data_IF_283117958038
#
_entry.id   IF_283117958038
#
_cell.length_a   1.000
_cell.length_b   1.000
_cell.length_c   1.000
_cell.angle_alpha   90.00
_cell.angle_beta   90.00
_cell.angle_gamma   90.00
#
_symmetry.space_group_name_H-M   'P 1'
#
loop_
_entity.id
_entity.type
_entity.pdbx_description
1 polymer ?
#
# COMPACT_ATOMS: atom_id res chain seq x y z
N UNK A 1 15.27 19.39 16.00
CA UNK A 1 14.87 19.15 14.83
C UNK A 1 13.79 19.48 14.19
N UNK A 2 13.84 20.16 13.27
CA UNK A 2 12.56 20.60 12.72
C UNK A 2 11.61 19.66 12.31
N UNK A 3 10.04 19.86 12.42
CA UNK A 3 9.23 18.57 11.89
C UNK A 3 9.20 18.71 11.20
N UNK A 4 8.88 19.86 10.17
CA UNK A 4 8.83 20.01 8.58
C UNK A 4 10.00 18.73 7.95
N UNK A 5 11.27 18.98 8.57
CA UNK A 5 12.32 18.33 8.13
C UNK A 5 12.08 16.80 7.98
N UNK A 6 11.26 16.19 9.49
CA UNK A 6 11.20 14.69 8.70
C UNK A 6 9.99 14.34 8.28
N UNK A 7 8.63 15.25 8.68
CA UNK A 7 7.77 14.70 7.59
C UNK A 7 7.99 14.61 5.83
N UNK A 8 9.30 15.33 6.03
CA UNK A 8 9.86 15.16 4.31
C UNK A 8 10.65 14.13 4.12
N UNK A 9 11.48 13.60 5.19
CA UNK A 9 12.02 12.25 5.28
C UNK A 9 10.96 10.86 4.87
N UNK A 10 9.61 11.11 5.78
CA UNK A 10 8.95 10.22 6.08
C UNK A 10 8.33 9.98 4.99
N UNK A 11 7.96 10.82 3.78
CA UNK A 11 7.37 11.06 3.02
C UNK A 11 8.08 10.80 1.70
N UNK A 12 9.53 10.87 1.98
CA UNK A 12 10.40 10.10 0.99
C UNK A 12 10.52 8.80 1.28
N UNK A 13 10.57 7.90 2.06
CA UNK A 13 10.34 7.12 2.43
C UNK A 13 9.55 6.13 2.51
N UNK A 14 7.60 6.78 2.60
CA UNK A 14 6.78 6.39 1.77
C UNK A 14 7.14 6.06 0.52
N UNK A 15 7.24 7.51 -0.30
CA UNK A 15 7.30 7.29 -1.84
C UNK A 15 8.33 6.09 -2.14
N UNK A 16 9.63 5.55 -1.38
CA UNK A 16 10.47 4.80 -1.79
C UNK A 16 9.88 3.42 -1.90
N UNK A 17 8.98 3.19 -0.66
CA UNK A 17 8.75 1.58 -0.29
C UNK A 17 7.61 1.38 -1.20
N UNK A 18 6.50 2.40 -1.39
CA UNK A 18 5.48 1.93 -2.05
C UNK A 18 5.56 1.91 -3.17
N UNK A 19 5.92 3.58 -3.78
CA UNK A 19 5.71 3.45 -5.14
C UNK A 19 6.89 2.77 -6.08
N UNK A 20 8.49 3.36 -5.42
CA UNK A 20 9.56 1.96 -6.28
C UNK A 20 9.43 0.81 -6.07
N UNK A 21 9.36 0.42 -4.63
CA UNK A 21 9.49 -1.43 -4.47
C UNK A 21 8.58 -2.21 -4.39
N UNK A 22 7.14 -1.07 -4.37
CA UNK A 22 5.55 -1.73 -4.07
C UNK A 22 5.55 -2.58 -3.45
N UNK A 23 6.04 -2.07 -2.24
CA UNK A 23 5.74 -2.78 -0.98
C UNK A 23 4.47 -1.84 0.01
N UNK A 24 3.70 -2.22 0.82
CA UNK A 24 3.54 -1.55 1.72
C UNK A 24 4.05 -1.44 2.58
N UNK A 25 3.56 0.01 2.80
CA UNK A 25 4.49 0.98 4.52
C UNK A 25 4.72 0.15 5.28
N UNK A 26 3.64 -0.48 5.96
CA UNK A 26 3.55 -1.09 7.47
C UNK A 26 4.20 -2.30 7.37
N UNK A 27 4.52 -2.55 6.37
CA UNK A 27 5.35 -4.13 5.70
C UNK A 27 7.01 -3.56 5.71
N UNK A 28 6.93 -2.54 5.13
CA UNK A 28 8.31 -2.07 5.01
C UNK A 28 8.76 -1.35 6.43
N UNK A 29 7.98 -0.92 7.30
CA UNK A 29 8.36 -0.55 9.16
C UNK A 29 8.89 -2.28 9.17
N UNK A 30 7.68 -3.17 9.11
CA UNK A 30 8.05 -4.04 9.88
C UNK A 30 9.10 -4.99 9.32
N UNK A 31 9.80 -5.01 8.01
CA UNK A 31 10.70 -5.59 7.80
C UNK A 31 12.25 -4.72 9.02
N UNK A 32 11.93 -3.26 8.86
CA UNK A 32 13.09 -2.59 9.57
C UNK A 32 12.73 -2.98 11.04
N UNK A 33 11.55 -2.74 11.74
CA UNK A 33 11.33 -3.86 13.38
C UNK A 33 11.89 -5.23 13.18
N UNK A 34 11.62 -5.91 12.52
CA UNK A 34 12.44 -7.26 12.33
C UNK A 34 13.74 -7.53 12.14
N UNK A 35 14.95 -6.27 11.34
CA UNK A 35 15.81 -6.37 11.87
C UNK A 35 16.02 -6.19 13.32
N UNK A 36 15.75 -5.07 14.11
CA UNK A 36 15.54 -3.99 15.05
C UNK A 36 16.15 -5.56 16.49
N UNK A 37 14.43 -6.17 16.05
CA UNK A 37 14.43 -7.41 16.72
C UNK A 37 15.39 -8.01 17.19
N UNK A 38 15.98 -9.17 15.69
CA UNK A 38 16.85 -9.96 15.50
C UNK A 38 18.41 -9.63 15.68
N UNK A 39 18.54 -8.39 15.43
CA UNK A 39 19.97 -7.51 15.78
C UNK A 39 20.22 -7.19 17.53
N UNK A 40 18.76 -7.46 18.07
CA UNK A 40 19.27 -6.81 19.42
C UNK A 40 19.30 -5.44 19.35
N UNK A 41 19.27 -4.24 18.56
CA UNK A 41 19.87 -2.78 18.54
C UNK A 41 19.24 -2.59 19.69
N UNK A 42 19.83 -1.46 20.66
CA UNK A 42 19.67 -1.13 21.96
C UNK A 42 18.63 -0.01 21.59
N UNK A 43 17.32 -0.09 21.42
CA UNK A 43 16.54 1.23 21.15
C UNK A 43 15.50 1.95 21.96
N UNK A 44 15.98 1.31 23.09
CA UNK A 44 15.38 1.57 24.17
C UNK A 44 15.63 3.18 24.84
N UNK A 45 16.84 3.93 24.16
CA UNK A 45 17.48 4.95 24.34
C UNK A 45 15.81 6.64 23.77
N UNK A 46 15.36 5.47 22.77
CA UNK A 46 15.00 6.51 21.94
C UNK A 46 13.21 6.49 22.45
N UNK A 47 13.31 5.90 23.78
CA UNK A 47 11.64 5.98 24.24
C UNK A 47 12.20 6.39 25.69
N UNK A 48 13.28 6.87 26.20
CA UNK A 48 13.73 7.06 27.93
C UNK A 48 13.04 7.94 28.40
N UNK A 49 12.47 8.83 27.29
CA UNK A 49 11.69 10.53 27.63
C UNK A 49 10.10 10.13 28.21
N UNK A 50 9.89 9.03 27.61
CA UNK A 50 8.46 8.31 28.04
C UNK A 50 8.00 7.66 29.60
N UNK A 51 6.84 8.09 29.93
CA UNK A 51 6.06 8.05 31.07
C UNK A 51 6.33 6.54 30.88
N UNK A 52 6.83 5.80 31.96
CA UNK A 52 6.60 4.80 32.25
C UNK A 52 5.05 4.39 32.56
N UNK A 53 4.21 4.77 33.12
CA UNK A 53 2.73 4.85 33.37
C UNK A 53 2.09 4.83 31.85
N UNK A 54 2.36 5.37 30.82
CA UNK A 54 1.96 6.28 29.65
C UNK A 54 2.41 4.21 28.42
N UNK A 55 3.73 4.13 29.43
CA UNK A 55 3.98 2.79 28.60
C UNK A 55 3.09 1.40 28.95
N UNK A 56 3.01 1.65 30.02
CA UNK A 56 2.45 0.23 30.69
C UNK A 56 1.08 0.73 29.99
N UNK A 57 -0.16 1.56 30.07
CA UNK A 57 -1.10 1.76 29.94
C UNK A 57 -1.21 1.51 28.07
N UNK A 58 -0.43 1.88 27.27
CA UNK A 58 -0.56 1.75 25.93
C UNK A 58 -0.27 0.21 25.66
N UNK A 59 0.91 -0.98 26.47
CA UNK A 59 0.95 -1.41 26.30
C UNK A 59 0.07 -2.50 26.84
N UNK A 60 -1.01 -2.75 27.56
CA UNK A 60 -1.93 -3.00 28.59
C UNK A 60 -2.94 -2.90 27.98
N UNK A 61 -3.47 -1.61 26.72
CA UNK A 61 -4.72 -1.22 25.73
C UNK A 61 -4.18 -2.06 24.57
N UNK A 62 -3.23 -2.64 23.77
CA UNK A 62 -2.76 -3.46 22.89
C UNK A 62 -3.19 -4.80 23.27
N UNK A 63 -2.68 -5.32 24.74
CA UNK A 63 -2.45 -6.89 24.70
C UNK A 63 -3.84 -7.12 25.57
N UNK A 64 -5.03 -6.22 25.44
CA UNK A 64 -6.25 -6.63 25.95
C UNK A 64 -7.44 -7.05 24.28
N UNK A 65 -6.91 -6.37 23.54
CA UNK A 65 -7.37 -6.79 22.09
C UNK A 65 -6.70 -8.22 21.54
N UNK A 66 -5.07 -8.81 22.11
CA UNK A 66 -4.23 -9.41 21.49
C UNK A 66 -4.64 -10.94 22.22
N UNK A 67 -5.08 -10.35 23.48
CA UNK A 67 -5.56 -11.44 24.43
C UNK A 67 -6.50 -12.38 23.59
N UNK A 68 -7.57 -11.35 23.42
CA UNK A 68 -9.26 -11.84 22.63
C UNK A 68 -9.62 -11.67 21.68
N UNK A 69 -8.04 -11.98 20.68
CA UNK A 69 -7.98 -12.09 19.15
C UNK A 69 -9.14 -12.67 18.29
N UNK A 70 -9.36 -14.21 19.09
CA UNK A 70 -10.52 -15.12 18.07
C UNK A 70 -12.15 -14.45 18.80
N UNK A 71 -12.29 -14.12 20.20
CA UNK A 71 -13.35 -13.07 20.24
C UNK A 71 -13.32 -11.87 19.17
N UNK A 72 -12.08 -11.19 19.06
CA UNK A 72 -12.87 -9.93 18.15
C UNK A 72 -12.85 -10.61 16.52
N UNK A 73 -12.39 -12.09 16.54
CA UNK A 73 -13.02 -12.91 15.17
C UNK A 73 -14.59 -12.89 15.05
N UNK A 74 -14.67 -13.65 16.79
CA UNK A 74 -16.44 -14.01 16.36
C UNK A 74 -17.59 -13.10 16.28
N UNK A 75 -17.14 -11.68 17.22
CA UNK A 75 -17.97 -10.52 17.26
C UNK A 75 -17.89 -10.10 15.84
N UNK A 76 -17.12 -10.09 14.84
CA UNK A 76 -17.09 -9.71 13.40
C UNK A 76 -17.67 -10.53 12.93
N UNK A 77 -17.85 -12.06 12.69
CA UNK A 77 -18.36 -13.13 11.81
C UNK A 77 -19.91 -12.98 12.47
N UNK A 78 -20.10 -12.31 13.91
CA UNK A 78 -21.75 -12.80 14.42
C UNK A 78 -22.55 -11.43 13.70
N UNK A 79 -21.60 -10.14 13.68
CA UNK A 79 -22.28 -9.25 13.33
C UNK A 79 -22.28 -9.52 11.62
N UNK A 80 -21.76 -10.35 10.77
CA UNK A 80 -21.73 -10.28 9.19
C UNK A 80 -23.28 -11.08 9.05
N UNK A 81 -23.44 -11.97 10.32
CA UNK A 81 -24.66 -12.71 10.03
C UNK A 81 -25.78 -12.23 10.39
N UNK A 82 -25.73 -11.28 11.49
CA UNK A 82 -27.09 -10.31 12.23
C UNK A 82 -27.25 -9.41 10.78
N UNK A 83 -26.28 -8.90 10.32
CA UNK A 83 -26.67 -7.83 8.80
C UNK A 83 -27.01 -9.03 7.61
N UNK A 84 -27.07 -9.90 7.29
CA UNK A 84 -27.22 -10.95 6.56
C UNK A 84 -28.85 -11.68 6.80
N UNK A 85 -29.02 -11.74 7.96
CA UNK A 85 -30.53 -12.33 8.76
C UNK A 85 -31.65 -10.90 8.31
N UNK A 86 -30.99 -9.73 8.83
CA UNK A 86 -32.04 -8.67 8.60
C UNK A 86 -32.23 -8.23 7.61
N UNK A 87 -30.74 -7.88 6.22
CA UNK A 87 -31.40 -7.66 5.18
C UNK A 87 -31.65 -8.72 3.69
N UNK A 88 -30.95 -9.91 3.80
CA UNK A 88 -31.65 -10.73 3.13
C UNK A 88 -33.13 -11.37 3.73
N UNK A 89 -32.90 -11.82 5.09
CA UNK A 89 -34.17 -12.94 5.93
C UNK A 89 -35.49 -11.99 5.93
N UNK A 90 -35.00 -10.76 6.24
CA UNK A 90 -36.12 -9.90 7.23
C UNK A 90 -36.63 -8.91 6.24
N UNK A 91 -36.14 -8.67 5.10
CA UNK A 91 -35.98 -7.75 3.68
C UNK A 91 -36.06 -6.48 4.45
N UNK A 92 -35.05 -6.06 5.47
CA UNK A 92 -35.63 -4.87 6.04
C UNK A 92 -34.88 -3.28 4.51
N UNK A 93 -34.27 -3.92 3.70
CA UNK A 93 -33.73 -3.18 2.81
C UNK A 93 -34.85 -2.01 2.51
N UNK A 94 -36.03 -2.21 2.51
CA UNK A 94 -37.07 -1.10 2.75
C UNK A 94 -37.24 -0.17 3.66
N UNK A 95 -36.46 0.17 4.65
CA UNK A 95 -36.35 0.80 5.58
C UNK A 95 -34.99 1.26 6.17
N UNK A 96 -33.79 1.63 5.10
CA UNK A 96 -32.91 1.89 4.75
C UNK A 96 -33.72 3.77 4.55
N UNK A 97 -32.94 4.60 5.25
CA UNK A 97 -33.52 5.95 4.68
C UNK A 97 -33.02 6.29 3.44
N UNK A 98 -33.43 7.19 2.51
CA UNK A 98 -33.24 7.49 0.82
C UNK A 98 -31.69 7.93 1.38
N UNK A 99 -31.11 8.02 0.16
CA UNK A 99 -29.67 8.64 0.00
C UNK A 99 -29.77 10.01 0.06
N UNK A 100 -28.54 10.79 0.73
CA UNK A 100 -28.57 12.27 1.10
C UNK A 100 -27.17 12.75 0.48
N UNK A 101 -27.59 14.08 -0.33
CA UNK A 101 -26.57 14.06 -1.17
C UNK A 101 -26.34 15.65 -0.12
N UNK A 102 -24.67 16.20 -0.28
CA UNK A 102 -23.93 16.65 0.19
C UNK A 102 -23.94 18.36 -0.28
N UNK A 103 -23.33 18.86 0.16
CA UNK A 103 -22.67 20.23 -0.87
C UNK A 103 -21.35 20.31 -1.39
N UNK A 104 -21.09 19.28 -0.85
CA UNK A 104 -19.73 19.01 -1.55
C UNK A 104 -19.92 18.42 -2.64
N UNK A 105 -21.00 17.89 -3.17
CA UNK A 105 -21.24 16.65 -4.29
C UNK A 105 -21.31 14.95 -3.90
N UNK A 106 -21.12 15.00 -2.87
CA UNK A 106 -20.96 13.44 -2.14
C UNK A 106 -22.49 13.11 -1.80
N UNK A 107 -22.74 11.64 -2.10
CA UNK A 107 -23.81 11.26 -1.72
C UNK A 107 -23.62 10.18 -0.85
N UNK A 108 -24.35 10.19 0.47
CA UNK A 108 -24.24 9.24 1.26
C UNK A 108 -25.45 7.81 0.96
N UNK A 109 -25.40 6.61 1.05
CA UNK A 109 -26.18 5.76 0.79
C UNK A 109 -25.41 4.64 2.17
N UNK A 110 -26.52 4.18 2.73
CA UNK A 110 -26.53 2.98 3.65
C UNK A 110 -26.39 2.01 2.90
N UNK A 111 -25.38 1.07 2.41
CA UNK A 111 -25.36 0.06 1.62
C UNK A 111 -24.62 -1.10 2.78
N UNK A 112 -25.39 -2.66 2.80
CA UNK A 112 -25.43 -3.29 3.67
C UNK A 112 -23.93 -4.37 3.45
N UNK A 113 -23.90 -4.89 1.71
CA UNK A 113 -23.13 -5.11 1.03
C UNK A 113 -21.46 -4.74 1.57
N UNK A 114 -21.47 -2.87 1.46
CA UNK A 114 -20.28 -2.85 1.72
C UNK A 114 -20.14 -2.68 3.21
N UNK A 115 -20.93 -2.80 3.94
CA UNK A 115 -20.82 -2.87 5.34
C UNK A 115 -20.20 -4.29 5.95
N UNK A 116 -20.73 -5.52 5.33
CA UNK A 116 -20.00 -6.84 5.60
C UNK A 116 -18.96 -6.68 4.92
N UNK A 117 -18.59 -6.34 3.40
CA UNK A 117 -16.86 -6.18 2.98
C UNK A 117 -16.04 -5.35 4.14
N UNK A 118 -16.85 -3.93 4.53
CA UNK A 118 -15.60 -3.92 5.60
C UNK A 118 -15.94 -4.70 7.37
N UNK A 119 -16.76 -4.82 7.88
CA UNK A 119 -16.41 -6.46 8.54
C UNK A 119 -15.54 -7.29 8.29
N UNK A 120 -15.89 -8.22 7.55
CA UNK A 120 -14.94 -8.99 6.60
C UNK A 120 -13.64 -8.84 6.43
N UNK A 121 -13.00 -7.40 5.99
CA UNK A 121 -11.61 -7.01 6.18
C UNK A 121 -11.31 -6.56 7.26
N UNK A 122 -12.11 -6.29 8.74
CA UNK A 122 -11.25 -5.82 10.00
C UNK A 122 -10.43 -6.70 10.45
N UNK A 123 -10.83 -8.11 10.33
CA UNK A 123 -10.56 -9.36 11.33
C UNK A 123 -8.93 -9.27 10.25
N UNK A 124 -9.11 -8.69 9.23
CA UNK A 124 -7.83 -9.13 7.96
C UNK A 124 -7.00 -8.15 8.42
N UNK A 125 -7.58 -6.58 8.57
CA UNK A 125 -6.62 -5.29 9.10
C UNK A 125 -6.00 -5.77 10.60
N UNK A 126 -6.43 -6.51 11.70
CA UNK A 126 -6.21 -6.86 12.84
C UNK A 126 -4.98 -7.69 12.79
N UNK A 127 -5.07 -8.60 12.28
CA UNK A 127 -4.08 -9.59 12.10
C UNK A 127 -2.77 -9.10 11.50
N UNK A 128 -2.69 -8.35 10.41
CA UNK A 128 -1.69 -7.34 9.37
C UNK A 128 -1.19 -6.34 10.15
N UNK A 129 -1.96 -5.14 9.69
CA UNK A 129 -1.30 -4.18 9.42
C UNK A 129 -1.26 -3.54 10.95
N UNK A 130 -2.58 -3.75 11.92
CA UNK A 130 -2.54 -3.52 13.51
C UNK A 130 -2.01 -4.02 14.20
N UNK A 131 -1.53 -5.96 13.64
CA UNK A 131 -0.53 -6.49 14.67
C UNK A 131 0.99 -5.92 14.33
N UNK A 132 1.35 -5.48 13.15
CA UNK A 132 2.35 -4.91 13.28
C UNK A 132 3.03 -3.82 13.88
N UNK A 133 1.44 -3.20 13.92
CA UNK A 133 1.94 -1.75 14.88
C UNK A 133 1.72 -1.93 16.31
N UNK A 134 1.39 -3.66 16.89
CA UNK A 134 1.34 -3.83 18.27
C UNK A 134 3.03 -4.11 18.30
N UNK A 135 2.97 -5.02 17.27
CA UNK A 135 4.75 -5.93 17.55
C UNK A 135 5.49 -5.09 17.84
N UNK A 136 5.67 -3.33 16.99
CA UNK A 136 6.62 -2.50 17.00
C UNK A 136 6.74 -1.73 18.62
N UNK A 137 4.98 -2.01 19.30
CA UNK A 137 4.99 -1.31 20.64
C UNK A 137 5.25 -1.90 21.43
N UNK A 138 5.13 -3.49 21.30
CA UNK A 138 6.06 -4.33 22.34
C UNK A 138 8.00 -4.37 21.90
N UNK A 139 8.10 -4.45 20.64
CA UNK A 139 9.45 -3.82 20.45
C UNK A 139 10.32 -2.53 21.24
N UNK A 140 9.62 -1.67 21.11
CA UNK A 140 9.88 -0.07 21.78
C UNK A 140 9.84 -0.48 23.07
N UNK A 141 8.69 -0.75 23.32
CA UNK A 141 8.58 -0.63 25.07
C UNK A 141 8.81 -1.92 26.24
N UNK A 142 9.44 -2.83 25.24
CA UNK A 142 9.43 -3.72 25.74
C UNK A 142 10.25 -4.81 25.57
N UNK A 143 11.38 -4.57 24.53
CA UNK A 143 12.07 -4.85 24.14
C UNK A 143 11.50 -6.47 22.82
N UNK A 144 10.61 -6.30 22.67
CA UNK A 144 9.76 -7.58 21.55
C UNK A 144 9.31 -8.72 22.99
N UNK A 145 9.38 -8.92 23.75
CA UNK A 145 9.02 -9.66 25.00
C UNK A 145 7.54 -9.55 25.21
N UNK A 146 6.56 -10.10 25.05
CA UNK A 146 4.83 -9.89 25.37
C UNK A 146 4.33 -9.46 26.86
N UNK A 147 3.99 -8.81 26.97
CA UNK A 147 3.84 -8.25 28.32
C UNK A 147 2.14 -8.22 28.63
N UNK A 148 1.32 -9.11 29.79
CA UNK A 148 0.13 -8.67 29.92
C UNK A 148 -0.75 -9.62 28.80
N UNK A 149 0.02 -10.54 27.86
CA UNK A 149 -0.84 -11.62 27.64
C UNK A 149 -1.01 -12.80 28.32
N UNK A 150 -1.82 -14.13 28.41
CA UNK A 150 -1.96 -15.03 28.91
C UNK A 150 -0.98 -15.75 27.80
N UNK A 151 -0.38 -16.95 28.24
CA UNK A 151 0.32 -17.89 27.53
C UNK A 151 -0.51 -18.89 26.21
N UNK A 152 -1.82 -18.94 26.29
CA UNK A 152 -2.28 -19.24 25.01
C UNK A 152 -2.31 -17.84 23.79
N UNK A 153 -2.56 -16.89 24.30
CA UNK A 153 -2.21 -15.81 23.66
C UNK A 153 -0.68 -15.33 22.79
N UNK A 154 0.07 -15.78 23.70
CA UNK A 154 1.69 -15.60 23.36
C UNK A 154 2.01 -16.35 22.19
N UNK A 155 1.11 -17.75 22.34
CA UNK A 155 1.69 -18.74 21.04
C UNK A 155 1.05 -17.87 19.90
N UNK A 156 -0.29 -17.16 20.37
CA UNK A 156 -1.29 -17.27 18.93
C UNK A 156 -0.60 -16.02 18.13
N UNK A 157 0.30 -14.86 18.98
CA UNK A 157 1.13 -13.52 18.31
C UNK A 157 2.24 -14.39 17.99
N UNK A 158 3.17 -15.45 18.37
CA UNK A 158 4.36 -15.57 17.95
C UNK A 158 3.74 -16.69 16.33
N UNK A 159 2.28 -16.94 16.25
CA UNK A 159 2.25 -17.51 14.83
C UNK A 159 1.64 -16.22 14.28
N UNK A 160 1.31 -15.27 14.12
CA UNK A 160 1.22 -14.06 13.60
C UNK A 160 2.35 -13.69 13.24
N UNK A 161 3.98 -13.64 14.10
CA UNK A 161 4.96 -13.11 13.65
C UNK A 161 5.30 -14.11 12.55
N UNK A 162 5.08 -15.19 12.55
CA UNK A 162 5.78 -15.91 11.46
C UNK A 162 4.85 -15.69 9.94
N UNK A 163 3.64 -15.44 10.27
CA UNK A 163 2.31 -15.14 9.16
C UNK A 163 2.77 -14.09 8.65
N UNK A 164 3.11 -13.16 9.61
CA UNK A 164 3.70 -11.73 9.05
C UNK A 164 5.20 -11.51 8.50
N UNK A 165 6.00 -12.20 8.79
CA UNK A 165 7.21 -12.70 8.15
C UNK A 165 6.99 -12.95 6.53
N UNK A 166 6.38 -14.30 6.25
CA UNK A 166 5.89 -15.05 5.34
C UNK A 166 5.23 -13.81 4.40
N UNK A 167 4.53 -13.40 4.52
CA UNK A 167 3.39 -12.41 3.80
C UNK A 167 4.69 -11.20 3.13
N UNK A 168 5.63 -10.26 4.28
CA UNK A 168 7.05 -9.86 3.97
C UNK A 168 7.61 -10.41 3.21
N UNK A 169 8.01 -11.94 3.25
CA UNK A 169 8.84 -12.00 2.16
C UNK A 169 8.14 -12.21 0.61
N UNK A 170 6.64 -12.27 0.71
CA UNK A 170 6.19 -12.21 -0.59
C UNK A 170 6.26 -10.62 -1.12
N UNK A 171 6.14 -9.90 -0.15
CA UNK A 171 6.22 -8.77 -1.10
C UNK A 171 7.63 -8.47 -1.21
N UNK A 172 8.71 -8.71 -0.76
CA UNK A 172 9.98 -8.64 -0.98
C UNK A 172 10.21 -9.56 -2.38
N UNK A 173 10.21 -10.64 -2.32
CA UNK A 173 10.15 -11.66 -4.02
C UNK A 173 9.53 -10.62 -4.93
N UNK A 174 8.12 -10.02 -4.53
CA UNK A 174 7.38 -9.15 -5.56
C UNK A 174 8.21 -7.84 -5.72
N UNK A 175 8.40 -7.41 -4.92
CA UNK A 175 8.89 -6.12 -5.09
C UNK A 175 10.64 -6.42 -6.08
N UNK A 176 11.19 -7.15 -6.12
CA UNK A 176 12.46 -7.77 -7.14
C UNK A 176 11.80 -7.63 -8.72
N UNK A 177 10.98 -8.60 -8.49
CA UNK A 177 9.91 -8.55 -10.35
C UNK A 177 8.84 -7.44 -10.89
N UNK A 178 8.67 -6.61 -9.86
CA UNK A 178 7.64 -5.90 -9.99
C UNK A 178 8.87 -4.34 -10.44
N UNK A 179 9.05 -4.00 -11.65
CA UNK A 179 9.03 -2.65 -11.62
C UNK A 179 7.91 -1.47 -12.44
N UNK A 180 7.48 -1.09 -10.68
CA UNK A 180 6.44 0.21 -10.75
C UNK A 180 7.46 1.07 -11.46
N UNK A 181 7.52 1.78 -12.85
CA UNK A 181 7.74 2.59 -13.62
C UNK A 181 7.26 4.13 -13.21
N UNK A 182 7.27 5.13 -12.39
CA UNK A 182 6.31 6.53 -11.99
C UNK A 182 5.71 6.64 -13.53
N UNK A 183 4.84 6.45 -14.35
CA UNK A 183 3.94 7.66 -14.85
C UNK A 183 4.07 8.69 -14.56
N UNK A 184 4.90 9.68 -15.49
CA UNK A 184 5.20 10.94 -15.29
C UNK A 184 3.95 11.60 -15.05
N UNK A 185 2.78 12.16 -14.08
CA UNK A 185 1.75 12.63 -14.44
C UNK A 185 1.52 13.78 -14.49
N UNK A 186 2.64 15.09 -15.00
CA UNK A 186 2.89 16.01 -15.75
C UNK A 186 2.86 16.09 -16.77
N UNK A 187 3.29 14.86 -17.89
CA UNK A 187 3.49 14.92 -19.13
C UNK A 187 2.94 13.24 -19.94
N UNK A 188 1.79 14.11 -20.14
CA UNK A 188 0.44 13.53 -20.37
C UNK A 188 0.33 13.09 -21.63
N UNK A 189 1.34 13.61 -22.89
CA UNK A 189 0.72 13.57 -24.22
C UNK A 189 1.86 14.07 -25.36
N UNK A 190 2.38 13.35 -25.95
CA UNK A 190 3.02 14.23 -27.23
C UNK A 190 2.04 14.37 -28.49
N UNK A 191 1.91 15.39 -28.77
CA UNK A 191 1.05 15.70 -30.04
C UNK A 191 1.91 15.32 -30.95
N UNK A 192 1.54 14.62 -31.81
CA UNK A 192 1.79 14.30 -33.46
C UNK A 192 3.00 15.39 -34.17
N UNK A 193 2.41 16.57 -33.91
CA UNK A 193 3.65 17.96 -34.88
C UNK A 193 4.78 17.72 -33.48
N UNK A 194 4.31 17.41 -32.15
CA UNK A 194 5.90 17.53 -31.23
C UNK A 194 7.05 16.26 -31.80
N UNK A 195 6.26 15.17 -32.28
CA UNK A 195 6.77 13.73 -32.68
C UNK A 195 8.13 13.99 -33.27
N UNK A 196 8.60 15.57 -34.50
CA UNK A 196 9.24 15.91 -35.11
C UNK A 196 10.65 16.45 -34.72
N UNK A 197 10.41 16.80 -32.59
CA UNK A 197 11.72 16.68 -32.08
C UNK A 197 12.43 15.50 -31.56
N UNK A 198 11.85 14.40 -31.98
CA UNK A 198 12.37 13.18 -31.06
C UNK A 198 13.00 12.29 -32.17
N UNK A 199 13.77 11.71 -32.07
CA UNK A 199 14.27 10.61 -33.13
C UNK A 199 13.52 9.06 -32.48
N UNK A 200 12.92 8.05 -33.65
CA UNK A 200 11.69 7.16 -33.60
C UNK A 200 13.24 5.90 -33.50
N UNK A 201 13.49 5.51 -32.66
CA UNK A 201 14.51 4.40 -32.31
C UNK A 201 13.65 2.70 -33.16
N UNK A 202 12.55 2.73 -32.52
CA UNK A 202 11.84 1.38 -32.63
C UNK A 202 10.40 1.67 -33.07
N UNK A 203 10.17 1.52 -34.02
CA UNK A 203 8.32 1.42 -34.49
C UNK A 203 7.78 -0.05 -34.42
N UNK A 204 6.73 -0.44 -33.31
CA UNK A 204 6.10 -1.62 -33.64
C UNK A 204 4.86 -1.48 -34.54
N UNK A 205 4.73 -2.20 -34.89
CA UNK A 205 3.25 -3.09 -35.31
C UNK A 205 2.18 -2.39 -34.48
N UNK A 206 2.17 -3.02 -33.24
CA UNK A 206 0.76 -2.89 -32.33
C UNK A 206 1.10 -1.46 -31.64
N UNK A 207 1.11 0.20 -32.59
CA UNK A 207 1.12 0.97 -31.85
C UNK A 207 1.75 1.45 -30.80
N UNK A 208 3.07 0.82 -30.77
CA UNK A 208 3.95 1.37 -29.68
C UNK A 208 5.62 1.75 -30.38
N UNK A 209 6.52 3.12 -29.77
CA UNK A 209 7.26 3.52 -30.41
C UNK A 209 8.22 4.16 -29.43
N UNK A 210 9.67 3.62 -29.66
CA UNK A 210 10.43 4.19 -28.84
C UNK A 210 10.89 5.17 -29.23
N UNK A 211 10.76 6.31 -28.70
CA UNK A 211 11.23 7.97 -28.89
C UNK A 211 12.41 8.47 -27.99
N UNK A 212 13.26 9.00 -28.68
CA UNK A 212 14.36 10.23 -27.84
C UNK A 212 14.29 11.12 -28.61
N UNK A 213 14.56 12.23 -27.40
CA UNK A 213 14.64 13.52 -27.99
C UNK A 213 15.97 14.09 -28.84
N UNK A 214 15.38 15.17 -29.86
CA UNK A 214 16.94 15.09 -30.35
C UNK A 214 17.61 16.27 -29.94
N UNK A 215 17.40 16.69 -28.57
CA UNK A 215 17.94 17.82 -27.72
C UNK A 215 19.18 17.02 -27.22
N UNK A 216 20.07 17.03 -27.32
CA UNK A 216 21.48 16.23 -26.86
C UNK A 216 22.06 16.17 -25.67
N UNK A 217 21.11 16.97 -25.06
CA UNK A 217 21.67 17.10 -23.10
C UNK A 217 20.28 16.27 -22.53
N UNK A 218 19.27 15.54 -23.12
CA UNK A 218 18.41 14.64 -22.50
C UNK A 218 18.96 13.26 -23.08
N UNK A 219 19.12 12.49 -22.21
CA UNK A 219 19.15 10.92 -22.96
C UNK A 219 18.19 10.20 -22.54
N UNK A 220 17.07 10.45 -22.26
CA UNK A 220 15.76 9.89 -22.10
C UNK A 220 14.96 9.16 -23.53
N UNK A 221 15.13 8.01 -23.03
CA UNK A 221 14.65 7.14 -23.78
C UNK A 221 12.58 6.86 -23.39
N UNK A 222 11.62 7.27 -24.26
CA UNK A 222 10.19 7.02 -23.63
C UNK A 222 9.58 5.77 -24.59
N UNK A 223 8.94 5.22 -24.20
CA UNK A 223 7.51 4.43 -25.02
C UNK A 223 6.82 4.88 -24.81
N UNK A 224 6.24 5.06 -26.17
CA UNK A 224 4.95 5.74 -26.15
C UNK A 224 3.50 5.14 -27.04
N UNK A 225 2.59 5.25 -26.62
CA UNK A 225 1.11 4.34 -27.25
C UNK A 225 0.86 5.17 -28.18
N UNK A 226 0.29 5.72 -29.48
CA UNK A 226 -0.46 5.68 -30.41
C UNK A 226 -1.90 5.82 -30.24
N UNK A 227 -2.42 6.96 -29.87
CA UNK A 227 -3.72 6.72 -28.93
C UNK A 227 -4.57 8.15 -30.31
N UNK A 228 -5.41 7.26 -31.14
CA UNK A 228 -6.22 7.75 -32.03
C UNK A 228 -7.73 8.52 -32.03
N UNK A 229 -7.74 9.54 -31.38
CA UNK A 229 -8.82 9.90 -30.77
C UNK A 229 -9.75 10.49 -31.94
N UNK A 230 -9.68 10.98 -32.84
CA UNK A 230 -10.35 11.17 -34.50
C UNK A 230 -9.18 10.94 -35.43
N UNK A 231 -10.30 10.95 -36.76
CA UNK A 231 -9.53 10.59 -38.17
C UNK A 231 -8.07 11.59 -38.00
N UNK A 232 -8.28 12.56 -37.63
CA UNK A 232 -7.18 13.46 -38.11
C UNK A 232 -6.37 14.03 -36.84
N UNK A 233 -6.55 13.80 -35.65
CA UNK A 233 -5.68 13.81 -34.31
C UNK A 233 -4.99 12.81 -33.67
N UNK A 234 -4.37 12.19 -34.22
CA UNK A 234 -2.83 11.28 -33.30
C UNK A 234 -2.37 12.04 -32.18
N UNK A 235 -2.43 11.24 -31.16
CA UNK A 235 -1.83 11.71 -30.24
C UNK A 235 -0.88 11.13 -28.94
N UNK A 236 0.54 10.37 -28.76
CA UNK A 236 0.79 10.14 -28.06
C UNK A 236 1.46 9.97 -26.56
N UNK A 237 0.84 8.93 -25.98
CA UNK A 237 0.65 8.65 -24.70
C UNK A 237 1.97 8.29 -24.02
N UNK A 238 2.71 8.93 -23.31
CA UNK A 238 4.11 8.31 -22.37
C UNK A 238 3.66 7.33 -21.35
N UNK A 239 3.99 6.10 -21.76
CA UNK A 239 3.75 4.91 -21.25
C UNK A 239 4.88 4.63 -20.18
N UNK A 240 6.40 4.43 -20.48
CA UNK A 240 7.44 4.78 -19.57
C UNK A 240 8.10 5.52 -20.74
N UNK A 241 9.49 5.76 -19.19
CA UNK A 241 10.50 6.62 -19.72
C UNK A 241 11.76 6.34 -18.86
N UNK A 242 12.95 5.51 -19.35
CA UNK A 242 13.86 5.51 -18.73
C UNK A 242 15.56 6.14 -19.78
N UNK A 243 16.44 6.49 -19.34
CA UNK A 243 17.69 6.95 -19.12
C UNK A 243 18.76 5.58 -19.91
N UNK A 244 18.12 4.70 -19.60
CA UNK A 244 18.76 3.12 -20.19
C UNK A 244 17.89 2.50 -21.23
N UNK A 245 18.21 2.43 -22.41
CA UNK A 245 17.97 1.92 -23.65
C UNK A 245 16.94 0.26 -23.44
N UNK A 246 18.03 -0.31 -22.95
CA UNK A 246 17.88 -2.31 -22.81
C UNK A 246 16.11 -2.15 -22.03
N UNK A 247 16.01 -1.32 -20.81
CA UNK A 247 14.81 -1.26 -20.15
C UNK A 247 13.72 -0.52 -20.48
N UNK A 248 13.53 0.20 -21.51
CA UNK A 248 12.70 0.76 -22.75
C UNK A 248 12.28 -0.94 -23.67
N UNK A 249 13.56 -1.25 -24.70
CA UNK A 249 13.11 -1.93 -25.52
C UNK A 249 12.36 -3.22 -24.71
N UNK A 250 12.98 -3.67 -23.61
CA UNK A 250 12.06 -5.26 -22.97
C UNK A 250 10.72 -5.00 -22.77
N UNK A 251 10.49 -3.54 -22.12
CA UNK A 251 8.53 -3.21 -21.67
C UNK A 251 8.07 -3.26 -23.21
N UNK A 252 8.84 -2.73 -24.47
CA UNK A 252 8.46 -2.74 -25.81
C UNK A 252 8.51 -4.05 -26.56
N UNK A 253 9.02 -4.97 -25.97
CA UNK A 253 8.83 -5.96 -25.87
C UNK A 253 8.10 -6.97 -25.67
N UNK A 254 7.57 -6.80 -24.52
CA UNK A 254 6.47 -7.54 -23.53
C UNK A 254 5.11 -6.94 -24.14
N UNK A 255 5.18 -5.61 -24.22
CA UNK A 255 3.79 -4.86 -25.25
C UNK A 255 3.68 -5.27 -26.35
N UNK A 256 4.23 -5.99 -27.51
CA UNK A 256 4.41 -6.27 -28.70
C UNK A 256 4.17 -7.49 -29.30
N UNK A 257 5.08 -8.29 -28.35
CA UNK A 257 4.87 -9.85 -28.33
C UNK A 257 3.07 -10.07 -28.23
#
# INVERSE_FOLDING_TARGET
MNISVIINYIDKFKKQIEERYSIPLHYGIFGFALIIWYLKIPIDKLIEGFNDELKKTILHTFSLVYNHILACFLISFLFVLIINLIFEKMNLSRLVPPDKEYTDGTVSSINYIYAMKKLIYLPILIVTKYWIFYFLVVLLFNKGKYMYLSDNSIIINEILMVLNTLILFVYIIRSVFILRIPVDDTLFRIKANELENYYIILNGNNNYYIIKPKYRGDTTYYLVKKYQLTLEKSNYEIINKSKKLDEIIYHFDYLSS
#
